data_IF_806003069617
#
_entry.id   IF_806003069617
#
_cell.length_a   1.000
_cell.length_b   1.000
_cell.length_c   1.000
_cell.angle_alpha   90.00
_cell.angle_beta   90.00
_cell.angle_gamma   90.00
#
_symmetry.space_group_name_H-M   'P 1'
#
loop_
_entity.id
_entity.type
_entity.pdbx_description
1 polymer ?
#
# COMPACT_ATOMS: atom_id res chain seq x y z
N UNK A 1 40.73 -12.69 -21.70
CA UNK A 1 39.65 -11.88 -21.06
C UNK A 1 37.89 -12.30 -20.98
N UNK A 2 37.47 -12.53 -22.29
CA UNK A 2 36.03 -13.51 -22.10
C UNK A 2 36.02 -14.55 -20.76
N UNK A 3 37.23 -15.43 -20.55
CA UNK A 3 36.78 -16.00 -19.39
C UNK A 3 36.77 -15.43 -17.97
N UNK A 4 37.10 -14.55 -17.79
CA UNK A 4 37.21 -13.40 -16.53
C UNK A 4 35.85 -12.90 -16.21
N UNK A 5 35.53 -12.57 -17.86
CA UNK A 5 33.71 -11.28 -17.69
C UNK A 5 32.66 -12.64 -17.64
N UNK A 6 33.00 -13.54 -17.89
CA UNK A 6 31.82 -14.96 -18.01
C UNK A 6 32.14 -15.25 -16.32
N UNK A 7 32.84 -15.34 -15.65
CA UNK A 7 33.07 -15.79 -14.37
C UNK A 7 32.43 -14.99 -12.95
N UNK A 8 33.12 -13.61 -13.77
CA UNK A 8 32.11 -12.67 -12.66
C UNK A 8 30.81 -12.24 -12.71
N UNK A 9 30.33 -12.59 -14.06
CA UNK A 9 29.14 -12.20 -14.41
C UNK A 9 28.14 -13.62 -13.86
N UNK A 10 28.72 -15.06 -13.57
CA UNK A 10 27.69 -15.97 -13.06
C UNK A 10 28.03 -15.82 -11.28
N UNK A 11 28.97 -15.17 -10.96
CA UNK A 11 29.08 -14.88 -9.49
C UNK A 11 28.00 -13.73 -9.53
N UNK A 12 27.50 -12.73 -10.13
CA UNK A 12 26.55 -11.38 -9.71
C UNK A 12 25.42 -12.04 -10.35
N UNK A 13 25.15 -13.34 -10.95
CA UNK A 13 23.60 -13.77 -11.09
C UNK A 13 23.59 -14.90 -10.12
N UNK A 14 24.97 -15.15 -9.62
CA UNK A 14 24.29 -15.90 -8.07
C UNK A 14 23.97 -15.33 -7.10
N UNK A 15 25.19 -14.37 -6.57
CA UNK A 15 24.56 -13.33 -5.70
C UNK A 15 22.99 -13.13 -6.08
N UNK A 16 22.45 -12.42 -6.76
CA UNK A 16 21.57 -11.84 -7.20
C UNK A 16 20.26 -13.00 -6.94
N UNK A 17 20.19 -14.33 -7.75
CA UNK A 17 19.29 -15.58 -7.46
C UNK A 17 19.10 -15.71 -5.62
N UNK A 18 20.33 -15.67 -5.15
CA UNK A 18 20.24 -15.64 -3.76
C UNK A 18 19.71 -14.48 -3.13
N UNK A 19 19.54 -13.57 -3.23
CA UNK A 19 19.16 -12.39 -2.22
C UNK A 19 17.83 -12.52 -3.06
N UNK A 20 17.68 -12.54 -3.76
CA UNK A 20 16.27 -12.72 -4.63
C UNK A 20 14.94 -13.59 -4.13
N UNK A 21 15.64 -14.91 -4.36
CA UNK A 21 15.30 -15.96 -3.79
C UNK A 21 14.98 -16.79 -2.61
N UNK A 22 16.44 -16.61 -1.99
CA UNK A 22 16.34 -17.15 -0.51
C UNK A 22 15.42 -16.33 0.73
N UNK A 23 16.92 -14.84 0.09
CA UNK A 23 16.02 -14.16 1.52
C UNK A 23 14.60 -13.98 1.06
N UNK A 24 13.34 -13.73 0.32
CA UNK A 24 12.41 -13.25 0.14
C UNK A 24 11.19 -14.66 0.75
N UNK A 25 12.20 -15.70 0.18
CA UNK A 25 11.48 -17.25 0.79
C UNK A 25 11.87 -17.57 2.38
N UNK A 26 12.96 -17.12 2.64
CA UNK A 26 13.16 -17.16 4.41
C UNK A 26 12.24 -16.53 4.62
N UNK A 27 12.18 -15.50 4.54
CA UNK A 27 11.10 -13.63 5.35
C UNK A 27 9.86 -14.12 4.79
N UNK A 28 9.52 -14.63 4.02
CA UNK A 28 7.99 -15.45 3.74
C UNK A 28 7.48 -16.51 4.87
N UNK A 29 8.18 -17.07 5.01
CA UNK A 29 8.29 -18.16 5.68
C UNK A 29 8.15 -17.89 7.20
N UNK A 30 9.13 -17.26 7.83
CA UNK A 30 9.53 -16.73 9.00
C UNK A 30 7.94 -15.72 8.91
N UNK A 31 7.81 -15.10 8.44
CA UNK A 31 6.46 -13.94 8.27
C UNK A 31 5.29 -14.81 8.59
N UNK A 32 5.21 -16.10 7.93
CA UNK A 32 3.54 -16.95 7.74
C UNK A 32 3.41 -17.70 9.29
N UNK A 33 4.86 -18.07 9.26
CA UNK A 33 4.95 -19.07 10.55
C UNK A 33 4.72 -18.36 12.21
N UNK A 34 5.34 -17.54 12.51
CA UNK A 34 4.88 -15.95 13.14
C UNK A 34 4.07 -15.24 13.42
N UNK A 35 3.51 -14.69 11.86
CA UNK A 35 2.60 -13.60 12.17
C UNK A 35 1.83 -13.95 11.09
N UNK A 36 1.01 -14.49 10.81
CA UNK A 36 -0.01 -15.13 9.73
C UNK A 36 -1.00 -14.17 9.39
N UNK A 37 -1.32 -13.85 10.46
CA UNK A 37 -2.62 -12.39 9.76
C UNK A 37 -2.27 -11.61 9.64
N UNK A 38 -0.92 -11.29 9.89
CA UNK A 38 -0.15 -9.70 9.52
C UNK A 38 0.38 -10.05 8.01
N UNK A 39 1.33 -11.27 7.75
CA UNK A 39 1.66 -11.54 6.63
C UNK A 39 0.45 -11.59 5.50
N UNK A 40 -0.51 -12.15 5.60
CA UNK A 40 -1.70 -12.00 4.93
C UNK A 40 -2.97 -10.54 4.80
N UNK A 41 -2.13 -9.78 5.36
CA UNK A 41 -2.80 -8.67 5.06
C UNK A 41 -3.90 -7.77 6.21
N UNK A 42 -3.84 -8.51 6.93
CA UNK A 42 -5.03 -8.49 8.20
C UNK A 42 -6.52 -7.97 7.91
N UNK A 43 -7.15 -9.33 7.22
CA UNK A 43 -8.44 -9.11 6.50
C UNK A 43 -9.06 -9.22 7.83
N UNK A 44 -10.73 -8.65 7.35
CA UNK A 44 -11.71 -8.66 8.25
C UNK A 44 -12.64 -9.70 7.73
N UNK A 45 -13.17 -10.29 8.56
CA UNK A 45 -14.23 -11.24 7.89
C UNK A 45 -15.60 -10.94 8.54
N UNK A 46 -16.64 -10.68 7.42
CA UNK A 46 -17.70 -10.86 8.14
C UNK A 46 -18.58 -11.93 7.43
N UNK A 47 -19.47 -12.44 7.84
CA UNK A 47 -20.58 -13.36 7.43
C UNK A 47 -19.86 -14.34 6.55
N UNK A 48 -19.04 -14.99 7.00
CA UNK A 48 -18.69 -15.91 5.74
C UNK A 48 -17.64 -15.18 4.45
N UNK A 49 -17.50 -13.86 4.24
CA UNK A 49 -16.87 -12.67 3.49
C UNK A 49 -15.75 -11.74 4.11
N UNK A 50 -14.71 -11.80 3.01
CA UNK A 50 -13.81 -10.57 3.23
C UNK A 50 -14.12 -9.32 2.89
N UNK A 51 -14.62 -8.82 3.90
CA UNK A 51 -15.19 -7.03 3.98
C UNK A 51 -14.27 -6.49 3.90
N UNK A 52 -12.90 -6.54 3.64
CA UNK A 52 -11.56 -5.61 3.98
C UNK A 52 -10.37 -6.16 4.67
N UNK A 53 -9.73 -4.98 4.66
CA UNK A 53 -8.20 -5.55 5.61
C UNK A 53 -7.98 -3.90 7.06
N UNK A 54 -7.76 -4.13 8.08
CA UNK A 54 -7.58 -3.34 9.07
C UNK A 54 -6.58 -2.27 8.94
N UNK A 55 -5.68 -2.23 7.66
CA UNK A 55 -4.51 -1.40 7.09
C UNK A 55 -5.20 -0.42 5.91
N UNK A 56 -6.48 -1.35 5.21
CA UNK A 56 -6.79 -0.59 4.34
C UNK A 56 -7.81 0.00 4.33
N UNK A 57 -8.04 1.79 4.81
CA UNK A 57 -9.10 2.39 4.63
C UNK A 57 -10.33 2.15 2.92
N UNK A 58 -11.32 2.80 3.12
CA UNK A 58 -12.63 2.55 2.11
C UNK A 58 -12.96 3.85 2.35
N UNK A 59 -13.48 3.92 0.67
CA UNK A 59 -14.22 5.52 0.56
C UNK A 59 -15.34 5.34 1.51
N UNK A 60 -15.84 6.04 2.41
CA UNK A 60 -17.20 6.21 2.75
C UNK A 60 -17.61 7.50 2.37
N UNK A 61 -19.34 7.25 1.66
CA UNK A 61 -19.66 8.38 1.36
C UNK A 61 -21.07 8.99 2.14
N UNK A 62 -21.11 7.80 2.81
CA UNK A 62 -22.97 7.61 3.57
C UNK A 62 -22.23 8.61 4.98
N UNK A 63 -22.84 9.48 5.33
CA UNK A 63 -23.22 10.16 6.25
C UNK A 63 -23.12 10.06 7.89
N UNK A 64 -23.82 8.25 7.60
CA UNK A 64 -23.53 8.01 9.12
C UNK A 64 -22.55 7.06 9.64
N UNK A 65 -21.52 6.88 8.38
CA UNK A 65 -20.29 6.53 9.00
C UNK A 65 -18.91 7.40 8.73
N UNK A 66 -18.09 7.42 9.48
CA UNK A 66 -16.89 7.95 9.82
C UNK A 66 -16.16 7.98 8.19
N UNK A 67 -16.05 9.62 7.68
CA UNK A 67 -15.40 9.93 6.56
C UNK A 67 -14.80 10.04 6.53
N UNK A 68 -13.86 9.36 5.61
CA UNK A 68 -11.94 9.24 5.83
C UNK A 68 -11.66 10.57 5.12
N UNK A 69 -10.20 10.48 4.76
CA UNK A 69 -9.46 11.46 4.05
C UNK A 69 -9.51 11.57 2.62
N UNK A 70 -9.52 12.41 2.20
CA UNK A 70 -9.74 12.04 0.41
C UNK A 70 -8.86 11.24 0.09
N UNK A 71 -9.30 10.56 -1.22
CA UNK A 71 -8.80 9.35 -1.68
C UNK A 71 -8.09 9.74 -3.02
N UNK A 72 -8.42 10.71 -3.13
CA UNK A 72 -7.13 11.33 -4.79
C UNK A 72 -5.81 12.29 -4.08
N UNK A 73 -4.68 11.13 -4.40
CA UNK A 73 -3.41 11.83 -3.92
C UNK A 73 -2.89 12.71 -4.90
N UNK A 74 -3.07 14.07 -4.09
CA UNK A 74 -2.09 14.77 -4.76
C UNK A 74 -0.94 15.43 -4.50
N UNK A 75 0.05 15.22 -5.37
CA UNK A 75 1.52 15.33 -5.89
C UNK A 75 1.47 17.00 -5.64
N UNK A 76 0.84 18.27 -5.41
CA UNK A 76 0.26 19.19 -5.68
C UNK A 76 1.25 19.77 -4.85
N UNK A 77 1.37 21.08 -5.04
CA UNK A 77 2.66 21.92 -4.25
C UNK A 77 1.34 22.59 -3.13
N UNK A 78 1.65 22.62 -2.04
CA UNK A 78 0.67 23.57 -0.86
C UNK A 78 0.47 24.92 -1.21
N UNK A 79 1.08 25.45 -2.27
CA UNK A 79 0.81 26.93 -2.56
C UNK A 79 0.05 26.62 -4.16
N UNK A 80 0.19 25.73 -4.51
CA UNK A 80 -0.57 26.03 -6.22
C UNK A 80 -2.01 26.10 -6.09
N UNK A 81 -2.72 26.79 -7.08
CA UNK A 81 -3.88 27.63 -7.37
C UNK A 81 -4.57 26.46 -7.23
N UNK A 82 -3.84 24.96 -8.14
CA UNK A 82 -5.08 23.56 -7.92
C UNK A 82 -5.45 22.98 -6.72
N UNK A 83 -4.30 22.98 -6.02
CA UNK A 83 -4.69 22.51 -4.46
C UNK A 83 -5.42 23.19 -3.33
N UNK A 84 -5.27 24.90 -3.54
CA UNK A 84 -6.60 25.77 -2.89
C UNK A 84 -7.57 25.49 -3.66
N UNK A 85 -7.70 25.43 -4.88
CA UNK A 85 -9.19 24.91 -5.06
C UNK A 85 -9.97 23.52 -4.92
N UNK A 86 -9.08 22.31 -5.05
CA UNK A 86 -9.04 21.27 -4.18
C UNK A 86 -9.48 21.29 -2.83
N UNK A 87 -9.11 22.26 -2.19
CA UNK A 87 -9.63 22.26 -0.91
C UNK A 87 -10.90 22.92 -0.29
N UNK A 88 -11.25 23.99 -1.77
CA UNK A 88 -11.84 24.91 -1.90
C UNK A 88 -13.42 23.75 -2.04
N UNK A 89 -13.75 22.97 -2.96
CA UNK A 89 -14.38 22.09 -3.60
C UNK A 89 -14.74 20.96 -1.70
N UNK A 90 -13.79 20.75 -1.23
CA UNK A 90 -13.67 20.05 -0.28
C UNK A 90 -14.89 20.50 1.00
N UNK A 91 -14.05 21.53 1.51
CA UNK A 91 -15.06 22.77 2.35
C UNK A 91 -16.03 23.30 2.48
N UNK A 92 -16.69 23.01 1.31
CA UNK A 92 -18.24 23.61 0.41
C UNK A 92 -18.77 22.42 0.85
N UNK A 93 -18.08 20.99 0.82
CA UNK A 93 -18.90 20.04 0.40
C UNK A 93 -19.33 19.39 1.80
N UNK A 94 -18.17 19.90 2.82
CA UNK A 94 -18.75 19.71 4.38
C UNK A 94 -19.49 20.38 4.94
N UNK A 95 -19.11 21.42 4.67
CA UNK A 95 -20.86 22.87 4.82
C UNK A 95 -21.70 22.60 4.03
N UNK A 96 -21.70 22.20 2.86
CA UNK A 96 -22.88 21.74 2.76
C UNK A 96 -24.08 20.12 2.70
N UNK A 97 -23.27 19.64 3.52
CA UNK A 97 -23.74 18.11 3.72
C UNK A 97 -24.48 18.27 5.16
N UNK A 98 -23.89 19.62 6.21
CA UNK A 98 -25.36 19.77 7.23
C UNK A 98 -26.12 20.13 7.56
N UNK A 99 -26.72 20.41 6.32
CA UNK A 99 -28.03 21.15 5.66
C UNK A 99 -29.12 20.30 5.35
#
# INVERSE_FOLDING_TARGET
>A
MFKIICRQAGSLMFLLTVCVVMYTGITTVLAQVFMPTQANGQLIMKNHRIVGSALVGQTTTNPAFFIGRPTVVSNLSAVSAAEKQAIGKRVTWWNGSLY
#
